data_IF_270894268327
#
_entry.id   IF_270894268327
#
_cell.length_a   1.000
_cell.length_b   1.000
_cell.length_c   1.000
_cell.angle_alpha   90.00
_cell.angle_beta   90.00
_cell.angle_gamma   90.00
#
_symmetry.space_group_name_H-M   'P 1'
#
loop_
_entity.id
_entity.type
_entity.pdbx_description
1 polymer ?
#
# COMPACT_ATOMS: atom_id res chain seq x y z
N UNK A 1 -10.99 -17.56 -15.90
CA UNK A 1 -11.71 -16.67 -16.58
C UNK A 1 -10.71 -15.23 -16.59
N UNK A 2 -10.62 -14.47 -17.20
CA UNK A 2 -9.70 -12.86 -17.35
C UNK A 2 -10.30 -12.37 -18.70
N UNK A 3 -11.92 -11.70 -19.11
CA UNK A 3 -12.47 -11.56 -20.42
C UNK A 3 -12.79 -10.38 -20.08
N UNK A 4 -12.47 -9.32 -18.91
CA UNK A 4 -13.25 -8.51 -18.55
C UNK A 4 -12.87 -7.60 -17.72
N UNK A 5 -11.15 -7.35 -17.80
CA UNK A 5 -10.16 -6.71 -16.81
C UNK A 5 -9.56 -5.59 -17.62
N UNK A 6 -9.93 -4.27 -17.65
CA UNK A 6 -9.56 -3.54 -18.16
C UNK A 6 -7.58 -3.54 -18.86
N UNK A 7 -7.63 -3.15 -19.77
CA UNK A 7 -6.56 -2.81 -20.40
C UNK A 7 -5.32 -2.46 -19.92
N UNK A 8 -5.78 -1.41 -19.10
CA UNK A 8 -4.18 -0.49 -18.35
C UNK A 8 -3.90 -1.69 -16.85
N UNK A 9 -4.84 -2.49 -16.37
CA UNK A 9 -4.91 -3.01 -15.17
C UNK A 9 -3.94 -4.73 -15.49
N UNK A 10 -4.67 -4.91 -16.77
CA UNK A 10 -3.30 -6.04 -17.46
C UNK A 10 -1.89 -5.62 -17.52
N UNK A 11 -1.67 -4.50 -18.20
CA UNK A 11 -0.47 -3.90 -18.25
C UNK A 11 0.39 -3.66 -16.66
N UNK A 12 -0.25 -3.25 -15.58
CA UNK A 12 0.11 -3.11 -14.31
C UNK A 12 0.40 -4.06 -13.92
N UNK A 13 -0.61 -5.16 -13.78
CA UNK A 13 -0.24 -6.89 -13.25
C UNK A 13 0.82 -7.58 -14.32
N UNK A 14 0.98 -7.16 -15.46
CA UNK A 14 2.01 -7.85 -16.19
C UNK A 14 3.41 -7.09 -15.61
N UNK A 15 3.03 -5.95 -15.65
CA UNK A 15 5.02 -5.41 -14.83
C UNK A 15 4.94 -5.48 -13.59
N UNK A 16 4.04 -5.77 -12.41
CA UNK A 16 3.91 -6.21 -11.34
C UNK A 16 5.07 -7.94 -11.21
N UNK A 17 4.61 -8.78 -12.08
CA UNK A 17 4.75 -10.31 -12.31
C UNK A 17 6.34 -9.87 -12.29
N UNK A 18 7.05 -8.78 -13.14
CA UNK A 18 8.52 -8.58 -13.80
C UNK A 18 8.96 -8.08 -12.14
N UNK A 19 8.65 -7.41 -11.80
CA UNK A 19 9.40 -6.94 -10.69
C UNK A 19 9.04 -7.89 -9.35
N UNK A 20 8.08 -8.72 -9.09
CA UNK A 20 8.31 -9.60 -8.26
C UNK A 20 9.38 -10.39 -8.15
N UNK A 21 9.39 -10.91 -9.39
CA UNK A 21 11.04 -12.03 -10.48
C UNK A 21 11.99 -11.08 -9.86
N UNK A 22 12.23 -9.49 -10.13
CA UNK A 22 13.55 -8.83 -9.70
C UNK A 22 13.70 -8.87 -8.43
N UNK A 23 12.83 -8.08 -7.89
CA UNK A 23 13.06 -8.40 -5.77
C UNK A 23 13.16 -9.93 -5.64
N UNK A 24 12.67 -10.55 -5.97
CA UNK A 24 13.10 -12.17 -5.53
C UNK A 24 14.60 -12.95 -5.88
N UNK A 25 15.36 -12.31 -6.91
CA UNK A 25 16.52 -12.02 -7.39
C UNK A 25 17.23 -11.43 -6.13
N UNK A 26 16.95 -10.32 -5.54
CA UNK A 26 17.76 -9.60 -4.35
C UNK A 26 17.60 -9.76 -3.36
N UNK A 27 16.32 -10.09 -2.98
CA UNK A 27 16.13 -11.10 -1.69
C UNK A 27 15.34 -12.37 -2.01
N UNK A 28 15.14 -13.22 -1.47
CA UNK A 28 15.09 -14.49 -1.52
C UNK A 28 13.61 -14.60 -0.60
N UNK A 29 12.73 -15.62 -0.96
CA UNK A 29 11.33 -15.40 -0.30
C UNK A 29 11.54 -15.47 1.12
N UNK A 30 12.28 -17.12 1.23
CA UNK A 30 12.83 -17.23 2.82
C UNK A 30 13.06 -16.23 3.74
N UNK A 31 14.59 -15.21 2.78
CA UNK A 31 14.98 -14.18 3.71
C UNK A 31 14.03 -13.05 4.08
N UNK A 32 13.02 -12.95 2.66
CA UNK A 32 12.00 -11.80 3.37
C UNK A 32 11.23 -12.46 4.31
N UNK A 33 10.62 -13.28 4.64
CA UNK A 33 9.73 -14.29 5.29
C UNK A 33 10.63 -14.00 6.99
N UNK A 34 12.29 -14.40 7.42
CA UNK A 34 12.54 -14.06 8.12
C UNK A 34 12.55 -12.62 8.74
N UNK A 35 13.03 -11.68 7.74
CA UNK A 35 12.88 -10.20 7.81
C UNK A 35 11.13 -10.02 8.36
N UNK A 36 10.19 -10.46 7.97
CA UNK A 36 8.89 -9.85 8.19
C UNK A 36 8.34 -10.80 9.21
N UNK A 37 8.93 -11.57 10.30
CA UNK A 37 8.49 -12.20 11.52
C UNK A 37 9.87 -11.59 12.13
N UNK A 38 10.14 -10.49 12.05
CA UNK A 38 10.80 -9.28 13.55
C UNK A 38 9.60 -9.25 13.48
N UNK A 39 9.85 -9.07 15.07
CA UNK A 39 9.14 -8.63 16.15
C UNK A 39 8.65 -6.76 16.32
N UNK A 40 8.30 -6.26 14.97
CA UNK A 40 8.06 -5.16 15.10
C UNK A 40 6.41 -4.94 15.14
N UNK A 41 5.77 -4.52 16.20
CA UNK A 41 4.52 -4.27 16.36
C UNK A 41 3.42 -3.45 15.26
N UNK A 42 2.58 -3.95 14.72
CA UNK A 42 1.65 -3.34 13.87
C UNK A 42 0.31 -2.63 14.39
N UNK A 43 -0.14 -1.81 14.19
CA UNK A 43 -1.36 -1.35 14.43
C UNK A 43 -2.43 -1.81 13.79
N UNK A 44 -3.30 -1.68 14.62
CA UNK A 44 -4.40 -2.06 14.15
C UNK A 44 -5.73 -1.48 13.31
N UNK A 45 -5.33 -1.26 12.05
CA UNK A 45 -6.00 -0.30 11.21
C UNK A 45 -7.68 -0.43 11.15
N UNK A 46 -7.68 -1.99 11.83
CA UNK A 46 -9.42 -2.38 11.25
C UNK A 46 -9.90 -1.48 12.62
N UNK A 47 -9.37 -1.92 13.45
CA UNK A 47 -10.02 -1.05 15.17
C UNK A 47 -10.08 0.76 14.94
N UNK A 48 -8.80 1.08 14.48
CA UNK A 48 -8.89 2.62 14.15
C UNK A 48 -10.01 3.11 13.39
N UNK A 49 -10.43 2.41 12.35
CA UNK A 49 -11.61 2.78 11.45
C UNK A 49 -13.15 2.73 12.44
N UNK A 50 -13.08 1.32 13.22
CA UNK A 50 -14.33 0.96 13.97
C UNK A 50 -14.25 1.89 15.65
N UNK A 51 -13.32 2.63 15.69
CA UNK A 51 -13.14 3.79 16.59
C UNK A 51 -13.80 5.07 16.39
N UNK A 52 -13.95 5.17 15.38
CA UNK A 52 -14.65 6.24 14.47
C UNK A 52 -15.39 6.19 14.54
N UNK A 53 -16.42 5.00 14.26
CA UNK A 53 -17.87 4.99 13.49
C UNK A 53 -18.20 4.44 14.60
N UNK A 54 -17.88 4.42 15.55
CA UNK A 54 -18.47 3.95 17.61
C UNK A 54 -18.49 5.16 18.04
N UNK A 55 -17.65 6.04 17.76
CA UNK A 55 -17.61 7.48 18.33
C UNK A 55 -18.80 8.46 17.00
N UNK A 56 -19.13 8.08 16.15
CA UNK A 56 -20.28 8.80 15.08
C UNK A 56 -19.50 9.44 14.31
N UNK A 57 -18.18 9.69 14.27
CA UNK A 57 -17.23 10.03 13.15
C UNK A 57 -17.26 9.62 11.86
N UNK A 58 -17.11 10.33 11.09
CA UNK A 58 -16.76 9.34 9.61
C UNK A 58 -14.79 8.86 9.75
N UNK A 59 -15.08 7.84 9.15
CA UNK A 59 -13.78 7.32 9.50
C UNK A 59 -13.19 6.81 8.03
N UNK A 60 -12.12 7.64 8.10
CA UNK A 60 -11.45 8.34 6.73
C UNK A 60 -10.26 7.83 6.80
N UNK A 61 -9.93 6.81 5.54
CA UNK A 61 -8.84 6.52 4.86
C UNK A 61 -8.00 7.32 4.01
N UNK A 62 -7.21 8.54 4.34
CA UNK A 62 -6.19 9.24 3.75
C UNK A 62 -5.70 8.90 2.68
N UNK A 63 -5.47 9.39 1.31
CA UNK A 63 -4.75 8.40 0.58
C UNK A 63 -3.57 9.63 -0.26
N UNK A 64 -1.92 9.52 -0.11
CA UNK A 64 -1.19 9.77 -0.11
C UNK A 64 -0.77 9.49 -1.50
N UNK A 65 -0.89 9.79 -3.00
CA UNK A 65 -0.83 9.75 -3.82
C UNK A 65 0.24 10.96 -5.07
N UNK A 66 0.83 10.54 -5.28
CA UNK A 66 1.73 11.97 -6.51
C UNK A 66 0.71 11.95 -7.67
N UNK A 67 0.54 10.66 -8.29
CA UNK A 67 -0.12 10.76 -10.30
C UNK A 67 -1.09 9.60 -10.30
N UNK A 68 -2.20 9.86 -10.99
CA UNK A 68 -2.65 8.32 -11.65
C UNK A 68 -2.57 8.24 -13.30
N UNK A 69 -2.88 7.10 -13.71
CA UNK A 69 -3.06 6.83 -15.31
C UNK A 69 -3.91 7.63 -15.76
N UNK A 70 -4.94 8.11 -15.15
CA UNK A 70 -6.56 8.92 -15.81
C UNK A 70 -6.04 10.49 -15.35
N UNK A 71 -5.22 11.10 -14.77
CA UNK A 71 -5.10 12.43 -14.52
C UNK A 71 -3.77 12.57 -14.51
N UNK A 72 -2.49 12.06 -14.80
CA UNK A 72 -1.27 12.55 -14.53
C UNK A 72 -0.88 12.97 -13.11
N UNK A 73 0.18 14.13 -13.14
CA UNK A 73 0.28 14.39 -11.88
C UNK A 73 -0.38 15.34 -11.14
N UNK A 74 -0.82 14.54 -10.01
CA UNK A 74 -1.83 15.46 -8.85
C UNK A 74 -1.54 16.41 -8.51
N UNK A 75 -0.27 16.39 -8.00
CA UNK A 75 0.71 17.23 -6.71
C UNK A 75 2.03 17.38 -7.72
N UNK A 76 2.62 18.27 -8.00
CA UNK A 76 4.17 18.27 -8.46
C UNK A 76 4.64 18.72 -7.16
N UNK A 77 4.55 19.28 -6.22
CA UNK A 77 5.43 19.26 -5.21
C UNK A 77 4.72 18.71 -4.28
N UNK A 78 5.71 17.32 -4.00
CA UNK A 78 5.15 15.80 -3.36
C UNK A 78 6.40 15.30 -2.58
N UNK A 79 5.79 16.04 -0.65
CA UNK A 79 6.21 15.31 0.10
C UNK A 79 5.30 14.38 1.24
N UNK A 80 5.25 13.06 0.77
CA UNK A 80 4.53 12.28 1.67
C UNK A 80 4.60 12.63 3.38
N UNK A 81 5.73 12.73 3.73
CA UNK A 81 5.71 13.11 5.32
C UNK A 81 4.93 14.01 5.77
N UNK A 82 5.66 15.53 5.40
CA UNK A 82 4.51 16.34 5.27
C UNK A 82 2.83 16.26 5.03
N UNK A 83 2.47 15.30 3.87
CA UNK A 83 1.29 15.55 3.59
C UNK A 83 0.30 14.23 4.91
N UNK A 84 0.73 13.30 4.96
CA UNK A 84 0.80 12.56 6.28
C UNK A 84 0.59 13.01 7.63
N UNK A 85 1.51 14.01 7.90
CA UNK A 85 1.08 14.37 9.64
C UNK A 85 -0.06 15.60 9.06
N UNK A 86 -0.33 16.30 8.15
CA UNK A 86 -1.43 17.12 8.02
C UNK A 86 -2.19 15.64 8.21
N UNK A 87 -2.73 15.43 7.08
CA UNK A 87 -3.84 13.95 7.53
C UNK A 87 -3.99 13.26 8.88
N UNK A 88 -2.91 13.59 9.45
CA UNK A 88 -3.13 12.78 11.24
C UNK A 88 -3.77 13.68 12.14
N UNK A 89 -2.66 15.47 12.01
CA UNK A 89 -3.56 16.41 11.99
C UNK A 89 -4.92 16.80 12.04
N UNK A 90 -5.38 16.62 10.48
CA UNK A 90 -6.83 16.69 11.00
C UNK A 90 -7.89 15.65 10.54
N UNK A 91 -7.62 15.02 11.81
CA UNK A 91 -8.29 13.52 12.27
C UNK A 91 -8.53 12.27 11.04
N UNK A 92 -7.92 12.03 10.02
CA UNK A 92 -8.06 10.94 9.28
C UNK A 92 -7.84 9.87 10.29
N UNK A 93 -8.73 8.66 10.16
CA UNK A 93 -8.44 7.75 11.13
C UNK A 93 -7.25 6.58 10.41
N UNK A 94 -7.22 6.05 9.24
CA UNK A 94 -5.92 5.45 8.68
C UNK A 94 -5.20 6.19 7.60
N UNK A 95 -4.08 5.83 6.90
CA UNK A 95 -3.52 6.01 5.78
C UNK A 95 -3.68 5.24 4.63
N UNK A 96 -3.33 5.77 3.00
CA UNK A 96 -2.99 4.98 2.60
C UNK A 96 -1.71 5.50 1.78
N UNK A 97 -0.84 4.45 1.00
CA UNK A 97 0.62 5.13 0.47
C UNK A 97 0.54 4.42 -0.49
N UNK A 98 0.32 5.17 -2.18
CA UNK A 98 0.65 4.47 -2.77
C UNK A 98 2.43 4.21 -3.24
N UNK A 99 2.74 2.71 -3.35
CA UNK A 99 3.92 2.46 -3.51
C UNK A 99 4.20 1.99 -5.26
N UNK A 100 3.22 2.11 -6.15
CA UNK A 100 3.35 1.81 -7.55
C UNK A 100 4.11 2.95 -8.33
N UNK A 101 5.15 2.72 -8.57
CA UNK A 101 6.08 3.14 -8.95
C UNK A 101 5.75 3.98 -10.79
N UNK A 102 5.80 3.05 -11.31
CA UNK A 102 5.50 3.31 -12.91
C UNK A 102 3.99 3.66 -13.19
N UNK A 103 3.33 3.40 -12.96
CA UNK A 103 2.03 4.25 -12.82
C UNK A 103 1.42 5.07 -12.10
N UNK A 104 1.67 5.17 -10.70
CA UNK A 104 1.13 6.23 -9.56
C UNK A 104 2.42 7.20 -9.61
N UNK A 105 3.12 7.25 -9.97
CA UNK A 105 4.69 7.50 -9.02
C UNK A 105 4.93 7.27 -7.87
N UNK A 106 4.46 6.38 -6.96
CA UNK A 106 4.59 5.87 -6.13
C UNK A 106 6.14 5.62 -5.32
N UNK A 107 6.36 5.33 -4.40
CA UNK A 107 7.62 4.72 -3.88
C UNK A 107 7.17 3.60 -2.62
N UNK A 108 7.83 2.79 -2.08
CA UNK A 108 8.35 1.83 -1.16
C UNK A 108 8.61 2.73 0.01
N UNK A 109 10.03 3.85 -0.39
CA UNK A 109 10.53 4.74 0.57
C UNK A 109 9.43 5.73 1.08
N UNK A 110 8.17 5.86 0.23
CA UNK A 110 7.62 6.68 0.90
C UNK A 110 6.74 6.10 2.04
N UNK A 111 6.64 4.72 2.19
CA UNK A 111 5.78 4.53 2.88
C UNK A 111 6.57 4.19 4.30
N UNK A 112 7.94 3.88 4.10
CA UNK A 112 8.66 3.88 5.34
C UNK A 112 8.63 5.39 5.48
N UNK A 113 9.13 6.28 5.06
CA UNK A 113 9.43 7.43 5.47
C UNK A 113 8.31 7.68 6.32
N UNK A 114 6.97 7.47 5.93
CA UNK A 114 6.09 8.24 6.26
C UNK A 114 5.23 7.16 7.77
N UNK A 115 5.77 5.76 7.75
CA UNK A 115 5.50 5.22 9.29
C UNK A 115 6.55 5.44 9.78
N UNK A 116 7.59 6.25 9.78
CA UNK A 116 8.64 6.99 10.82
C UNK A 116 8.13 8.16 11.59
N UNK A 117 7.38 8.80 10.77
CA UNK A 117 6.70 9.89 10.65
C UNK A 117 5.13 10.27 11.67
N UNK A 118 4.26 9.35 11.52
CA UNK A 118 2.88 9.50 12.24
C UNK A 118 2.97 8.42 12.86
N UNK A 119 1.33 8.17 14.00
CA UNK A 119 0.90 7.16 14.56
C UNK A 119 -0.26 6.30 13.94
N UNK A 120 -0.38 6.78 12.91
CA UNK A 120 -1.96 6.34 12.28
C UNK A 120 -0.71 4.99 11.62
N UNK A 121 -2.26 4.02 11.56
CA UNK A 121 -2.41 3.02 10.72
C UNK A 121 -1.91 2.56 9.28
N UNK A 122 -1.41 2.07 8.92
CA UNK A 122 -0.74 2.37 6.78
C UNK A 122 -1.61 1.35 5.98
N UNK A 123 -2.02 1.61 5.39
CA UNK A 123 -2.24 0.61 4.17
C UNK A 123 -1.26 0.92 2.77
N UNK A 124 -0.41 -0.45 2.61
CA UNK A 124 0.10 -0.20 1.27
C UNK A 124 -0.76 -0.64 -0.04
N UNK A 125 -1.23 0.62 -0.66
CA UNK A 125 -1.69 0.75 -1.40
C UNK A 125 -1.06 0.76 -2.72
N UNK A 126 -1.36 -0.57 -3.19
CA UNK A 126 -0.05 -1.56 -4.24
C UNK A 126 -1.41 -2.61 -5.02
N UNK A 127 -1.01 -3.17 -6.50
CA UNK A 127 -1.66 -4.34 -6.97
C UNK A 127 -0.59 -5.63 -6.62
N UNK A 128 -1.49 -6.23 -5.32
CA UNK A 128 -1.02 -7.32 -5.01
C UNK A 128 -1.20 -8.46 -5.49
N UNK A 129 0.01 -9.34 -5.95
CA UNK A 129 -0.49 -10.99 -6.86
C UNK A 129 0.19 -11.88 -6.27
N UNK A 130 1.13 -11.54 -5.27
CA UNK A 130 2.23 -12.68 -5.26
C UNK A 130 2.33 -12.72 -3.12
N UNK A 131 2.51 -13.48 -3.00
CA UNK A 131 2.71 -13.51 -1.30
C UNK A 131 4.32 -12.96 -0.71
N UNK A 132 4.65 -12.98 -1.98
CA UNK A 132 6.35 -11.90 -1.42
C UNK A 132 5.91 -10.29 -0.79
N UNK A 133 4.74 -9.88 -2.10
CA UNK A 133 4.44 -8.66 -1.65
C UNK A 133 4.07 -8.63 -0.20
N UNK A 134 3.24 -9.20 -0.16
CA UNK A 134 2.97 -9.06 1.50
C UNK A 134 3.89 -9.03 2.84
N UNK A 135 4.92 -10.11 2.75
CA UNK A 135 5.98 -9.98 3.44
C UNK A 135 6.97 -8.70 3.24
N UNK A 136 6.42 -7.94 2.07
CA UNK A 136 7.28 -6.65 1.41
C UNK A 136 6.61 -5.34 2.17
N UNK A 137 5.48 -5.77 2.82
CA UNK A 137 4.32 -4.95 3.02
C UNK A 137 4.56 -4.81 4.63
N UNK A 138 4.83 -6.00 5.24
CA UNK A 138 5.40 -6.02 6.78
C UNK A 138 6.70 -5.38 7.03
N UNK A 139 7.29 -5.83 6.37
CA UNK A 139 8.72 -5.05 6.40
C UNK A 139 9.06 -3.66 6.56
N UNK A 140 7.91 -3.10 5.25
CA UNK A 140 8.09 -1.40 5.12
C UNK A 140 7.24 -0.86 6.12
N UNK A 141 6.85 -2.07 7.14
CA UNK A 141 5.66 -1.03 8.10
C UNK A 141 4.32 -0.77 8.07
N UNK A 142 3.48 -1.69 7.21
CA UNK A 142 2.39 -1.63 6.27
C UNK A 142 1.71 -2.49 7.74
N UNK A 143 0.37 -1.98 8.05
CA UNK A 143 -0.54 -2.39 8.86
C UNK A 143 -2.08 -2.95 8.41
N UNK A 144 -1.89 -2.84 6.78
CA UNK A 144 -3.25 -3.70 6.18
C UNK A 144 -2.29 -2.98 4.83
N UNK A 145 -2.69 -4.32 3.86
CA UNK A 145 -2.82 -4.61 2.27
C UNK A 145 -3.92 -4.37 1.38
N UNK A 146 -4.08 -4.47 0.30
CA UNK A 146 -5.17 -4.36 -0.56
C UNK A 146 -5.25 -5.27 -1.38
N UNK A 147 -6.12 -6.39 -1.33
CA UNK A 147 -6.22 -7.48 -2.73
C UNK A 147 -7.59 -6.77 -3.49
N UNK A 148 -7.25 -6.78 -4.95
CA UNK A 148 -7.83 -6.55 -5.82
C UNK A 148 -8.67 -7.87 -6.54
N UNK A 149 -9.75 -7.88 -6.32
CA UNK A 149 -10.59 -9.50 -6.81
C UNK A 149 -10.64 -9.17 -7.85
N UNK A 150 -10.59 -8.07 -9.04
CA UNK A 150 -10.25 -8.27 -10.17
C UNK A 150 -8.22 -8.67 -10.64
N UNK A 151 -7.87 -8.49 -10.22
CA UNK A 151 -6.61 -8.62 -9.90
C UNK A 151 -6.26 -10.31 -9.86
N UNK A 152 -7.16 -11.22 -8.89
CA UNK A 152 -6.71 -12.37 -8.37
C UNK A 152 -7.76 -13.55 -8.97
N UNK A 153 -7.44 -14.70 -8.57
CA UNK A 153 -8.38 -15.67 -8.78
C UNK A 153 -8.57 -16.26 -7.27
N UNK A 154 -9.67 -17.22 -7.18
CA UNK A 154 -10.64 -17.20 -5.95
C UNK A 154 -9.43 -18.27 -4.82
N UNK A 155 -8.28 -18.70 -5.78
CA UNK A 155 -7.43 -19.63 -4.81
C UNK A 155 -5.81 -18.67 -5.03
N UNK A 156 -6.31 -17.30 -5.44
CA UNK A 156 -5.17 -16.80 -4.89
C UNK A 156 -5.48 -15.38 -3.96
N UNK A 157 -7.11 -15.49 -3.59
CA UNK A 157 -7.82 -14.60 -2.86
C UNK A 157 -7.25 -15.02 -1.06
#
# INVERSE_FOLDING_TARGET
MMTNTPDILKKIIARKEQEVIECKKIISFDNMMKKAYDDRETLDFYQALRDKVDLKQNAIIAEIKKASPSKGILRENFNPVEIAKSYEAHGAACLSVLTDKDFFQGDDQYLIDVREAVSLPILRKEFIIDPYQVLEARVMGADCILLIAACLSDGEM
#
